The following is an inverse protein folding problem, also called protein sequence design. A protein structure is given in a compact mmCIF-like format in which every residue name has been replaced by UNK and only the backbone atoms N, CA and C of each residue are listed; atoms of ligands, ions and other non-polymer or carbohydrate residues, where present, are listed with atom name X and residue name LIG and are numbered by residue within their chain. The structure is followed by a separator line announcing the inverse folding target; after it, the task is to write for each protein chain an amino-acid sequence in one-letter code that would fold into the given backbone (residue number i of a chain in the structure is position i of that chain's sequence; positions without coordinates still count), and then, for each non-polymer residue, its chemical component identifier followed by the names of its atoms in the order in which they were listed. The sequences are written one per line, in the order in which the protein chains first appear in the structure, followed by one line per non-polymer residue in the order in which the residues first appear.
data_IF_796491881198
#
_entry.id   IF_796491881198
#
_cell.length_a   1.000
_cell.length_b   1.000
_cell.length_c   1.000
_cell.angle_alpha   90.00
_cell.angle_beta   90.00
_cell.angle_gamma   90.00
#
_symmetry.space_group_name_H-M   'P 1'
#
loop_
_entity.id
_entity.type
_entity.pdbx_description
1 polymer ?
#
# COMPACT_ATOMS: atom_id res chain seq x y z
N UNK A 1 10.62 14.64 -12.25
CA UNK A 1 11.22 15.80 -12.13
C UNK A 1 10.56 17.24 -11.65
N UNK A 2 10.35 17.49 -10.35
CA UNK A 2 9.73 18.37 -9.86
C UNK A 2 10.41 19.75 -10.36
N UNK A 3 10.14 20.79 -11.04
CA UNK A 3 10.90 22.13 -10.57
C UNK A 3 10.41 22.59 -9.74
N UNK A 4 11.74 23.20 -9.18
CA UNK A 4 11.48 24.23 -7.73
C UNK A 4 10.46 25.17 -7.91
N UNK A 5 9.94 25.23 -6.82
CA UNK A 5 8.79 26.26 -6.78
C UNK A 5 7.64 25.90 -8.00
N UNK A 6 7.54 24.90 -8.42
CA UNK A 6 6.32 24.63 -9.58
C UNK A 6 5.43 23.53 -8.58
N UNK A 7 3.86 24.32 -8.83
CA UNK A 7 2.42 23.67 -8.17
C UNK A 7 1.86 22.94 -8.86
N UNK A 8 1.75 21.60 -8.89
CA UNK A 8 0.53 21.42 -9.74
C UNK A 8 -0.30 20.58 -9.20
N UNK A 9 -1.60 20.72 -10.35
CA UNK A 9 -2.78 20.75 -10.26
C UNK A 9 -3.51 19.41 -10.40
N UNK A 10 -4.08 18.52 -9.42
CA UNK A 10 -4.61 17.28 -10.05
C UNK A 10 -6.04 17.40 -9.89
N UNK A 11 -6.72 16.53 -10.65
CA UNK A 11 -8.22 16.20 -10.40
C UNK A 11 -8.39 14.86 -10.11
N UNK A 12 -8.93 14.55 -9.07
CA UNK A 12 -8.68 12.72 -8.99
C UNK A 12 -9.92 12.33 -9.91
N UNK A 13 -10.21 11.09 -9.83
CA UNK A 13 -11.27 10.31 -10.43
C UNK A 13 -12.45 10.16 -9.62
N UNK A 14 -12.35 10.50 -8.53
CA UNK A 14 -13.20 10.99 -7.80
C UNK A 14 -14.06 12.60 -7.96
N UNK A 15 -13.34 12.99 -8.89
CA UNK A 15 -13.73 14.99 -8.87
C UNK A 15 -13.16 15.43 -8.11
N UNK A 16 -11.98 15.12 -6.57
CA UNK A 16 -11.49 16.25 -5.87
C UNK A 16 -10.03 16.55 -6.27
N UNK A 17 -9.72 17.74 -6.22
CA UNK A 17 -8.84 18.76 -6.47
C UNK A 17 -8.20 18.47 -5.19
N UNK A 18 -6.39 18.29 -6.27
CA UNK A 18 -5.60 18.43 -5.19
C UNK A 18 -4.16 18.91 -5.80
N UNK A 19 -3.47 19.82 -5.09
CA UNK A 19 -2.33 20.57 -5.11
C UNK A 19 -1.12 19.94 -4.77
N UNK A 20 -0.61 19.41 -5.31
CA UNK A 20 1.20 19.60 -5.11
C UNK A 20 1.42 20.72 -5.36
N UNK A 21 2.73 20.93 -3.71
CA UNK A 21 3.45 22.15 -3.74
C UNK A 21 4.07 21.36 -3.53
N UNK A 22 5.84 22.50 -3.15
CA UNK A 22 6.96 21.80 -2.61
C UNK A 22 6.99 20.91 -1.64
N UNK A 23 5.88 21.85 -0.37
CA UNK A 23 5.91 21.07 1.07
C UNK A 23 5.06 20.21 1.28
N UNK A 24 4.37 19.66 0.34
CA UNK A 24 3.21 18.50 0.13
C UNK A 24 1.91 18.83 -0.84
N UNK A 25 1.39 17.80 -0.26
CA UNK A 25 -0.34 17.66 -0.98
C UNK A 25 -0.96 18.27 0.01
N UNK A 26 -1.90 18.77 -1.03
CA UNK A 26 -3.41 19.13 -0.13
C UNK A 26 -4.39 19.11 -0.85
N UNK A 27 -5.67 18.25 -0.57
CA UNK A 27 -6.59 18.32 -1.03
C UNK A 27 -7.92 18.77 -0.20
N UNK A 28 -8.65 18.95 -1.17
CA UNK A 28 -10.14 19.69 -1.04
C UNK A 28 -11.19 18.69 -0.62
N UNK A 29 -11.38 19.02 0.87
CA UNK A 29 -12.63 17.97 1.19
C UNK A 29 -13.79 18.24 1.52
N UNK A 30 -14.22 18.95 0.48
CA UNK A 30 -15.74 19.27 0.18
C UNK A 30 -15.87 20.90 0.65
N UNK A 31 -15.81 21.26 1.76
CA UNK A 31 -15.61 22.32 2.72
C UNK A 31 -14.37 23.10 3.14
N UNK A 32 -12.64 22.09 2.94
CA UNK A 32 -11.60 22.71 3.61
C UNK A 32 -10.92 21.98 2.76
N UNK A 33 -9.27 22.69 2.73
CA UNK A 33 -8.30 22.40 1.91
C UNK A 33 -7.87 21.61 3.19
N UNK A 34 -7.28 19.94 3.02
CA UNK A 34 -6.89 19.94 4.00
C UNK A 34 -5.13 18.98 3.69
N UNK A 35 -4.30 19.27 4.06
CA UNK A 35 -2.86 18.62 4.44
C UNK A 35 -2.93 17.09 4.33
N UNK A 36 -2.34 16.39 2.83
CA UNK A 36 -1.85 15.20 2.78
C UNK A 36 -0.51 14.90 3.49
N UNK A 37 -0.23 13.70 4.87
CA UNK A 37 1.59 13.91 4.49
C UNK A 37 1.62 13.09 3.23
N UNK A 38 2.99 13.67 3.10
CA UNK A 38 3.70 12.95 1.60
C UNK A 38 4.53 11.65 2.19
N UNK A 39 4.80 10.57 1.60
CA UNK A 39 5.34 8.97 1.51
C UNK A 39 6.94 9.81 2.64
N UNK A 40 7.79 10.91 2.27
CA UNK A 40 8.59 10.82 2.75
C UNK A 40 8.38 11.56 4.10
N UNK A 41 7.19 11.56 4.72
CA UNK A 41 6.68 12.01 6.07
C UNK A 41 6.93 10.95 7.03
N UNK A 42 6.21 9.64 6.16
CA UNK A 42 6.00 8.40 6.96
C UNK A 42 7.41 7.57 6.98
N UNK A 43 8.81 7.79 5.68
CA UNK A 43 9.74 7.57 5.72
C UNK A 43 10.03 6.85 6.87
N UNK A 44 10.92 7.91 7.88
CA UNK A 44 11.69 7.21 9.12
C UNK A 44 11.01 6.65 10.22
N UNK A 45 9.33 6.57 10.19
CA UNK A 45 8.52 5.03 10.72
C UNK A 45 9.01 3.76 10.08
N UNK A 46 8.55 3.89 8.74
CA UNK A 46 8.16 2.52 7.74
C UNK A 46 9.64 2.22 7.73
N UNK A 47 10.95 2.57 7.54
CA UNK A 47 12.34 2.43 7.31
C UNK A 47 12.81 1.63 8.40
N UNK A 48 12.49 2.36 9.97
CA UNK A 48 12.55 2.04 11.36
C UNK A 48 11.83 0.43 11.37
N UNK A 49 10.79 0.44 10.97
CA UNK A 49 10.44 -0.45 11.33
C UNK A 49 10.47 -1.55 10.67
N UNK A 50 10.94 -1.45 8.97
CA UNK A 50 11.42 -2.54 8.31
C UNK A 50 12.51 -2.21 7.38
N UNK A 51 13.87 -2.23 8.04
CA UNK A 51 15.12 -1.90 7.96
C UNK A 51 15.56 -2.72 6.63
N UNK A 52 15.44 -3.59 6.79
CA UNK A 52 16.35 -4.77 5.28
C UNK A 52 15.03 -4.55 4.13
N UNK A 53 14.15 -3.70 3.62
CA UNK A 53 13.36 -3.49 2.58
C UNK A 53 14.51 -2.40 1.61
N UNK A 54 14.49 -2.50 0.48
CA UNK A 54 14.96 -1.24 -0.09
C UNK A 54 13.98 0.52 0.25
N UNK A 55 14.56 1.06 0.74
CA UNK A 55 14.05 2.60 0.90
C UNK A 55 12.71 3.07 -0.38
N UNK A 56 13.58 2.68 -1.86
CA UNK A 56 12.69 3.25 -3.76
C UNK A 56 11.84 2.08 -3.49
N UNK A 57 11.76 0.99 -2.68
CA UNK A 57 10.47 0.12 -3.01
C UNK A 57 9.11 0.26 -1.80
N UNK A 58 9.75 0.76 -0.57
CA UNK A 58 9.12 1.44 0.96
C UNK A 58 8.66 2.41 -0.16
N UNK A 59 8.90 3.46 -0.33
CA UNK A 59 9.00 4.87 -1.02
C UNK A 59 7.85 4.87 -2.24
N UNK A 60 7.76 4.33 -2.65
CA UNK A 60 7.05 3.65 -4.39
C UNK A 60 5.60 3.23 -4.09
N UNK A 61 5.52 2.23 -2.53
CA UNK A 61 4.48 1.31 -2.10
C UNK A 61 3.95 2.22 -0.97
N UNK A 62 4.62 3.54 -0.44
CA UNK A 62 3.88 4.44 -0.15
C UNK A 62 3.09 5.38 -0.52
N UNK A 63 3.94 5.70 -1.60
CA UNK A 63 3.57 6.96 -2.58
C UNK A 63 2.15 5.98 -3.81
N UNK A 64 2.31 5.00 -4.04
CA UNK A 64 0.82 4.68 -4.76
C UNK A 64 0.22 4.16 -3.71
N UNK A 65 -0.07 3.81 -2.46
CA UNK A 65 -1.11 3.42 -1.60
C UNK A 65 -1.89 4.99 -0.99
N UNK A 66 -0.68 5.92 -1.14
CA UNK A 66 -1.25 6.96 -0.13
C UNK A 66 -1.47 8.20 -1.36
N UNK A 67 -1.38 8.41 -2.12
CA UNK A 67 -1.54 9.44 -3.36
C UNK A 67 -2.08 8.97 -4.75
N UNK A 68 -2.36 7.70 -4.86
CA UNK A 68 -3.12 7.05 -5.61
C UNK A 68 -4.21 6.32 -5.39
N UNK A 69 -4.54 5.38 -4.64
CA UNK A 69 -5.06 4.25 -4.50
C UNK A 69 -6.24 5.05 -3.14
N UNK A 70 -5.42 5.47 -2.35
CA UNK A 70 -6.35 5.82 -1.33
C UNK A 70 -7.19 6.85 -1.60
N UNK A 71 -6.46 7.98 -2.37
CA UNK A 71 -7.79 8.99 -2.57
C UNK A 71 -8.75 9.24 -3.57
N UNK A 72 -8.42 8.11 -3.97
CA UNK A 72 -9.28 7.18 -5.14
C UNK A 72 -10.33 6.37 -4.69
N UNK A 73 -10.40 6.18 -2.91
CA UNK A 73 -11.36 5.10 -2.42
C UNK A 73 -10.93 3.23 -3.25
N UNK A 74 -10.13 3.34 -3.61
CA UNK A 74 -9.23 1.76 -3.89
C UNK A 74 -9.09 1.21 -2.83
N UNK A 75 -9.82 0.06 -2.30
CA UNK A 75 -9.33 -0.89 -1.22
C UNK A 75 -8.24 -1.53 -1.94
N UNK A 76 -7.07 -2.05 -1.40
CA UNK A 76 -5.84 -2.42 -1.94
C UNK A 76 -5.07 -3.32 -0.71
N UNK A 77 -4.96 -4.44 -1.29
CA UNK A 77 -3.92 -5.20 0.02
C UNK A 77 -2.19 -5.52 -0.81
N UNK A 78 -1.17 -5.17 -0.74
CA UNK A 78 -0.23 -4.81 -1.22
C UNK A 78 0.99 -5.55 -0.78
N UNK A 79 1.46 -6.79 -0.92
CA UNK A 79 2.67 -7.52 -0.22
C UNK A 79 3.65 -7.56 -0.31
N UNK A 80 4.56 -7.26 0.25
CA UNK A 80 6.16 -6.78 -0.36
C UNK A 80 6.91 -7.49 0.30
N UNK A 81 7.44 -8.72 -0.04
CA UNK A 81 8.13 -10.02 0.23
C UNK A 81 9.62 -9.10 0.68
N UNK A 82 10.26 -9.49 1.48
CA UNK A 82 11.77 -9.08 1.63
C UNK A 82 12.74 -9.57 1.33
N UNK A 83 12.36 -10.79 1.03
CA UNK A 83 12.77 -11.89 0.22
C UNK A 83 12.62 -12.69 -0.11
N UNK A 84 13.38 -13.28 -1.85
CA UNK A 84 12.78 -14.12 -2.68
C UNK A 84 12.46 -14.94 -1.97
N UNK A 85 10.76 -15.89 -2.50
CA UNK A 85 10.26 -16.30 -1.65
C UNK A 85 10.96 -17.73 -3.24
N UNK A 86 10.33 -19.03 -2.51
CA UNK A 86 10.38 -20.52 -3.13
C UNK A 86 8.76 -20.26 -3.39
N UNK A 87 8.83 -20.97 -4.74
CA UNK A 87 7.56 -21.40 -5.67
C UNK A 87 7.10 -21.47 -4.90
N UNK A 88 6.60 -22.22 -3.13
CA UNK A 88 5.74 -23.26 -2.92
C UNK A 88 5.41 -22.30 -1.43
N UNK A 89 4.13 -21.87 -1.97
CA UNK A 89 3.69 -20.33 -0.72
C UNK A 89 2.56 -21.16 -0.53
N UNK A 90 2.09 -22.19 0.81
CA UNK A 90 1.12 -22.84 1.49
C UNK A 90 0.16 -21.48 2.62
N UNK A 91 -0.06 -20.70 2.33
CA UNK A 91 -0.51 -19.18 2.58
C UNK A 91 -1.38 -18.35 1.77
N UNK A 92 -0.96 -19.20 0.15
CA UNK A 92 -1.60 -18.08 -0.56
C UNK A 92 -2.44 -19.08 -0.99
N UNK A 93 -3.62 -18.30 -2.19
CA UNK A 93 -4.78 -19.40 -3.02
C UNK A 93 -4.74 -18.20 -4.51
N UNK A 94 -4.04 -19.16 -5.39
CA UNK A 94 -3.71 -18.54 -6.69
C UNK A 94 -4.88 -19.01 -7.94
N UNK A 95 -6.09 -19.21 -7.29
CA UNK A 95 -7.45 -19.58 -8.01
C UNK A 95 -7.90 -18.36 -8.51
N UNK A 96 -7.78 -17.15 -8.37
CA UNK A 96 -8.18 -16.02 -8.96
C UNK A 96 -6.63 -15.29 -9.67
N UNK A 97 -5.44 -15.53 -8.91
CA UNK A 97 -4.27 -15.51 -9.53
C UNK A 97 -4.11 -14.85 -10.77
N UNK A 98 -4.29 -13.36 -11.13
CA UNK A 98 -3.50 -13.42 -12.74
C UNK A 98 -2.10 -12.97 -12.73
N UNK A 99 -1.24 -13.24 -13.87
CA UNK A 99 0.21 -12.86 -13.84
C UNK A 99 0.13 -11.19 -14.31
N UNK A 100 1.02 -10.51 -13.76
CA UNK A 100 1.13 -9.09 -13.28
C UNK A 100 2.18 -8.50 -14.92
N UNK A 101 1.81 -7.94 -15.72
CA UNK A 101 3.02 -7.18 -16.60
C UNK A 101 4.16 -6.81 -15.70
N UNK A 102 5.45 -6.98 -16.35
CA UNK A 102 6.59 -6.41 -15.39
C UNK A 102 6.51 -5.36 -14.78
N UNK A 103 5.73 -4.56 -14.17
CA UNK A 103 5.89 -3.55 -13.73
C UNK A 103 6.59 -3.47 -12.03
N UNK A 104 7.30 -2.21 -11.68
CA UNK A 104 7.79 -1.85 -10.09
C UNK A 104 6.93 -1.08 -9.95
N UNK A 105 7.10 -0.88 -8.23
CA UNK A 105 6.63 -0.31 -7.40
C UNK A 105 7.65 1.17 -7.42
N UNK A 106 8.89 0.32 -7.91
CA UNK A 106 9.87 1.39 -7.75
C UNK A 106 10.11 2.82 -8.72
N UNK A 107 9.42 2.71 -9.65
CA UNK A 107 9.03 2.89 -11.10
C UNK A 107 7.85 3.83 -11.37
N UNK A 108 8.00 5.26 -10.99
CA UNK A 108 6.65 5.94 -11.19
C UNK A 108 6.09 6.55 -12.42
N UNK A 109 6.92 6.19 -13.30
CA UNK A 109 6.88 5.63 -14.53
C UNK A 109 5.18 4.27 -15.05
N UNK A 110 5.69 3.15 -14.01
CA UNK A 110 4.56 2.63 -14.01
C UNK A 110 3.85 3.20 -13.18
N UNK A 111 3.01 3.44 -12.38
CA UNK A 111 2.15 3.89 -11.75
C UNK A 111 0.19 3.70 -12.01
N UNK A 112 0.86 4.44 -13.41
CA UNK A 112 -0.74 4.57 -13.81
C UNK A 112 -1.36 3.05 -14.26
N UNK A 113 -0.23 2.40 -14.64
CA UNK A 113 -0.53 0.87 -15.27
C UNK A 113 -1.10 0.33 -13.91
N UNK A 114 -0.28 0.53 -12.73
CA UNK A 114 -0.22 0.01 -11.56
C UNK A 114 -1.65 -0.12 -10.94
N UNK A 115 -2.00 1.37 -10.76
CA UNK A 115 -3.21 1.98 -10.61
C UNK A 115 -4.22 1.34 -11.28
N UNK A 116 -4.28 1.25 -12.64
CA UNK A 116 -5.32 1.13 -13.53
C UNK A 116 -5.97 -0.76 -13.41
N UNK A 117 -4.85 -1.56 -12.98
CA UNK A 117 -4.94 -2.59 -12.18
C UNK A 117 -5.30 -2.58 -11.51
N UNK A 118 -4.59 -2.35 -9.87
CA UNK A 118 -5.46 -2.54 -8.82
C UNK A 118 -7.00 -2.39 -9.06
N UNK A 119 -7.09 -0.86 -9.06
CA UNK A 119 -8.84 -0.51 -9.23
C UNK A 119 -9.64 -1.81 -10.33
N UNK A 120 -9.08 -2.83 -10.88
CA UNK A 120 -9.90 -3.83 -11.39
C UNK A 120 -9.75 -5.21 -10.70
N UNK A 121 -8.98 -5.11 -9.59
CA UNK A 121 -8.76 -6.39 -9.15
C UNK A 121 -8.83 -6.46 -7.37
N UNK A 122 -9.60 -7.60 -6.86
CA UNK A 122 -9.62 -7.67 -5.73
C UNK A 122 -8.72 -8.54 -5.33
N UNK A 123 -8.19 -8.71 -3.89
CA UNK A 123 -7.89 -9.46 -3.17
C UNK A 123 -6.35 -9.16 -3.13
N UNK A 124 -4.92 -9.80 -3.26
CA UNK A 124 -3.95 -9.36 -2.59
C UNK A 124 -2.86 -9.31 -3.82
N UNK A 125 -2.04 -7.96 -3.98
CA UNK A 125 -1.09 -8.09 -4.80
C UNK A 125 -0.02 -8.31 -4.51
N UNK A 126 0.75 -9.51 -4.94
CA UNK A 126 2.34 -9.37 -4.71
C UNK A 126 3.40 -8.47 -5.49
N UNK A 127 4.08 -7.95 -4.37
CA UNK A 127 5.36 -7.66 -4.85
C UNK A 127 6.80 -8.11 -4.36
N UNK A 128 7.66 -8.17 -5.09
CA UNK A 128 9.08 -9.08 -4.93
C UNK A 128 9.72 -8.15 -3.67
N UNK A 129 10.98 -8.61 -3.76
CA UNK A 129 11.95 -7.52 -2.75
C UNK A 129 12.55 -6.64 -3.69
N UNK A 130 12.93 -6.57 -4.95
CA UNK A 130 13.09 -5.47 -5.71
C UNK A 130 12.10 -4.16 -6.13
N UNK A 131 10.59 -5.03 -5.47
CA UNK A 131 9.65 -3.77 -5.81
C UNK A 131 8.43 -4.46 -7.45
N UNK A 132 9.34 -5.60 -8.08
CA UNK A 132 8.30 -6.02 -9.09
C UNK A 132 7.41 -6.51 -8.76
N UNK A 133 6.28 -6.18 -9.32
CA UNK A 133 4.61 -7.06 -8.95
C UNK A 133 4.49 -8.21 -10.03
N UNK A 134 4.88 -9.24 -9.32
CA UNK A 134 4.56 -10.74 -9.93
C UNK A 134 3.17 -11.34 -9.99
N UNK A 135 2.71 -10.98 -9.23
CA UNK A 135 1.17 -11.27 -9.39
C UNK A 135 -0.75 -10.48 -8.60
N UNK A 136 -1.12 -10.55 -9.09
CA UNK A 136 -2.71 -9.82 -9.00
C UNK A 136 -3.93 -10.87 -8.43
N UNK A 137 -4.58 -10.34 -7.91
CA UNK A 137 -5.55 -10.96 -7.27
C UNK A 137 -5.59 -12.50 -6.22
N UNK A 138 -4.64 -12.54 -5.62
CA UNK A 138 -4.11 -13.81 -4.96
C UNK A 138 -4.79 -13.73 -3.41
N UNK A 139 -5.83 -15.02 -3.10
CA UNK A 139 -6.55 -14.89 -1.73
C UNK A 139 -4.80 -15.41 -0.60
N UNK A 140 -5.29 -14.67 0.51
CA UNK A 140 -4.72 -14.97 1.42
C UNK A 140 -5.17 -16.11 2.61
N UNK A 141 -4.49 -16.80 2.58
CA UNK A 141 -4.93 -17.59 3.74
C UNK A 141 -4.72 -17.92 5.43
N UNK A 142 -5.04 -17.98 6.29
CA UNK A 142 -4.68 -18.00 7.97
C UNK A 142 -4.25 -19.56 7.91
N UNK A 143 -3.34 -19.38 8.94
CA UNK A 143 -3.02 -20.37 9.76
C UNK A 143 -4.56 -20.93 11.08
N UNK A 144 -4.52 -21.83 11.75
CA UNK A 144 -5.25 -21.69 12.81
C UNK A 144 -4.69 -20.99 13.89
N UNK A 145 -3.22 -21.11 14.28
CA UNK A 145 -2.60 -20.07 14.95
C UNK A 145 -2.15 -18.75 15.15
N UNK A 146 -2.05 -18.21 13.66
CA UNK A 146 -2.84 -17.30 13.42
C UNK A 146 -3.98 -16.37 13.35
N UNK A 147 -5.21 -16.99 13.34
CA UNK A 147 -6.47 -16.73 13.71
C UNK A 147 -6.66 -16.56 15.63
N UNK A 148 -5.59 -17.45 16.14
CA UNK A 148 -5.75 -17.48 17.56
C UNK A 148 -4.93 -16.21 18.11
N UNK A 149 -3.97 -16.30 17.39
CA UNK A 149 -2.69 -15.22 17.77
C UNK A 149 -3.03 -13.31 17.46
N UNK A 150 -4.10 -13.53 16.09
CA UNK A 150 -4.22 -12.02 15.94
C UNK A 150 -5.73 -12.04 15.81
N UNK A 151 -6.27 -11.24 16.71
CA UNK A 151 -7.77 -11.07 17.33
C UNK A 151 -7.84 -9.73 17.04
N UNK A 152 -7.60 -8.93 15.96
CA UNK A 152 -7.61 -7.79 15.40
C UNK A 152 -9.41 -7.03 14.98
N UNK A 153 -9.69 -6.27 15.43
CA UNK A 153 -11.20 -6.04 15.36
C UNK A 153 -11.35 -4.79 14.10
N UNK A 154 -11.09 -5.34 12.85
CA UNK A 154 -10.71 -4.51 11.60
C UNK A 154 -11.86 -5.30 10.52
N UNK A 155 -11.98 -4.52 9.52
CA UNK A 155 -12.61 -4.96 8.23
C UNK A 155 -11.49 -6.37 7.79
N UNK A 156 -12.10 -6.83 6.82
CA UNK A 156 -11.49 -8.20 5.91
C UNK A 156 -9.91 -8.08 5.78
N UNK A 157 -9.91 -6.78 4.88
CA UNK A 157 -8.40 -6.97 4.53
C UNK A 157 -7.42 -6.41 5.31
N UNK A 158 -7.72 -5.87 6.51
CA UNK A 158 -6.55 -6.11 7.41
C UNK A 158 -6.08 -7.27 8.30
N UNK A 159 -7.35 -7.48 8.66
CA UNK A 159 -7.27 -9.07 10.09
C UNK A 159 -6.62 -10.52 8.32
N UNK A 160 -7.18 -10.30 6.97
CA UNK A 160 -6.10 -11.34 6.71
C UNK A 160 -5.10 -10.66 6.37
N UNK A 161 -4.72 -9.60 6.38
CA UNK A 161 -2.99 -8.70 6.15
C UNK A 161 -2.32 -9.45 7.02
N UNK A 162 -2.75 -8.73 8.45
CA UNK A 162 -2.41 -9.40 9.64
C UNK A 162 -2.16 -10.82 10.10
N UNK A 163 -3.08 -11.94 9.19
CA UNK A 163 -2.73 -12.81 10.02
C UNK A 163 -1.54 -13.35 8.87
N UNK A 164 -1.93 -13.41 8.03
CA UNK A 164 -1.23 -13.79 6.45
C UNK A 164 0.40 -12.93 7.36
N UNK A 165 0.73 -11.37 7.65
CA UNK A 165 2.19 -11.27 8.30
C UNK A 165 2.55 -12.24 9.29
N UNK A 166 1.62 -12.70 10.33
CA UNK A 166 2.01 -13.60 11.12
C UNK A 166 2.44 -14.47 10.81
N UNK A 167 1.98 -15.53 9.55
CA UNK A 167 2.60 -16.13 9.32
C UNK A 167 3.51 -16.52 8.24
N UNK A 168 4.03 -15.03 7.75
CA UNK A 168 4.95 -14.63 6.76
C UNK A 168 5.92 -13.50 7.30
N UNK A 169 6.56 -13.89 8.17
CA UNK A 169 7.78 -13.11 8.76
C UNK A 169 8.32 -12.04 8.31
N UNK A 170 8.75 -12.56 6.58
CA UNK A 170 9.63 -11.99 6.17
C UNK A 170 8.65 -10.91 4.97
N UNK A 171 7.35 -10.85 4.92
CA UNK A 171 6.45 -10.15 4.08
C UNK A 171 5.89 -8.24 5.33
N UNK A 172 5.61 -7.88 4.52
CA UNK A 172 4.92 -6.56 4.78
C UNK A 172 4.30 -6.24 4.03
N UNK A 173 2.75 -5.91 4.78
CA UNK A 173 1.52 -5.87 4.59
C UNK A 173 0.83 -4.13 4.25
N UNK A 174 1.03 -3.44 3.29
CA UNK A 174 0.34 -2.43 2.83
C UNK A 174 -1.06 -2.47 2.37
N UNK A 175 -2.01 -2.30 3.97
CA UNK A 175 -3.55 -1.60 4.02
C UNK A 175 -4.04 -0.74 3.39
N UNK A 176 -4.35 -0.70 2.10
CA UNK A 176 -5.61 0.34 1.70
C UNK A 176 -7.09 0.49 1.96
N UNK A 177 -7.52 1.27 2.90
CA UNK A 177 -8.93 1.43 3.31
C UNK A 177 -9.17 2.34 1.93
N UNK A 178 -10.82 1.82 1.88
CA UNK A 178 -11.37 2.89 0.95
C UNK A 178 -12.07 4.00 1.83
N UNK A 179 -11.58 3.89 3.28
CA UNK A 179 -12.01 4.99 3.84
C UNK A 179 -10.96 6.47 4.38
N UNK A 180 -9.73 5.54 3.13
CA UNK A 180 -8.42 6.58 3.12
C UNK A 180 -7.32 6.23 3.79
N UNK A 181 -6.95 5.95 4.99
CA UNK A 181 -5.80 5.38 5.50
C UNK A 181 -5.63 4.22 5.16
N UNK A 182 -4.11 4.26 4.85
CA UNK A 182 -3.17 2.78 4.82
C UNK A 182 -2.37 2.45 6.11
N UNK A 183 -2.84 1.15 6.44
CA UNK A 183 -2.21 0.27 7.65
C UNK A 183 -1.27 -0.36 7.08
N UNK A 184 0.34 -0.35 7.81
CA UNK A 184 1.55 -1.25 7.50
C UNK A 184 1.09 -2.57 8.59
N UNK A 185 1.10 -3.50 7.90
CA UNK A 185 1.44 -4.72 8.80
C UNK A 185 2.56 -5.29 8.54
N UNK A 186 3.02 -5.95 9.91
CA UNK A 186 4.63 -6.97 9.80
C UNK A 186 4.37 -8.09 10.89
N UNK A 187 4.94 -9.19 11.20
CA UNK A 187 4.13 -10.01 12.03
C UNK A 187 3.21 -9.92 12.94
N UNK A 188 2.10 -10.03 12.03
CA UNK A 188 0.86 -10.17 12.88
C UNK A 188 0.71 -8.49 13.46
N UNK A 189 1.09 -7.91 13.49
CA UNK A 189 1.08 -6.08 14.51
C UNK A 189 1.45 -5.51 13.36
N UNK A 190 0.07 -4.31 13.69
CA UNK A 190 0.03 -3.05 13.02
C UNK A 190 1.90 -2.01 13.44
N UNK A 191 2.30 -1.62 12.46
CA UNK A 191 3.67 -0.98 12.34
C UNK A 191 3.82 0.32 12.18
N UNK A 192 2.53 0.92 11.34
CA UNK A 192 2.13 2.46 10.88
C UNK A 192 1.24 2.28 10.39
N UNK A 193 0.52 3.73 10.72
CA UNK A 193 -0.84 4.26 9.78
C UNK A 193 -0.85 5.35 9.60
N UNK A 194 -0.58 5.29 8.15
CA UNK A 194 -0.68 6.45 7.55
C UNK A 194 -1.91 6.92 7.42
N UNK A 195 -1.84 8.17 7.62
CA UNK A 195 -3.75 8.77 7.44
C UNK A 195 -3.67 9.92 6.87
N UNK A 196 -4.62 10.10 6.36
CA UNK A 196 -5.06 11.21 5.81
C UNK A 196 -5.30 12.68 6.50
N UNK A 197 -4.27 13.39 6.65
CA UNK A 197 -4.03 14.48 7.45
C UNK A 197 -5.49 15.20 8.07
N UNK A 198 -5.90 14.39 9.01
CA UNK A 198 -6.77 15.23 10.47
C UNK A 198 -5.50 16.56 10.54
N UNK A 199 -5.35 17.34 10.33
CA UNK A 199 -5.00 18.92 11.26
C UNK A 199 -6.26 19.44 11.64
N UNK A 200 -6.35 19.13 12.75
CA UNK A 200 -7.81 19.20 13.85
C UNK A 200 -7.07 20.75 14.05
#
# INVERSE_FOLDING_TARGET
ERSPGATLVQRTIMGVPRLFTPTGVVEWGGSAWRVRPTAEQYMPLVEGAVPEAPREVLQGLLDLASHWLSPSRIGATLLHDLVPRPHDDHGQDHSQALPAPPLSVAERAHFAALYSALAQTDLATLVSADGTVTQLGVGLRSSEESEEAVRLDAGMRHRSAARYTWDHHHTVAFVVSEDGPVTLFRRGRNIAVCMAGDCG
#
